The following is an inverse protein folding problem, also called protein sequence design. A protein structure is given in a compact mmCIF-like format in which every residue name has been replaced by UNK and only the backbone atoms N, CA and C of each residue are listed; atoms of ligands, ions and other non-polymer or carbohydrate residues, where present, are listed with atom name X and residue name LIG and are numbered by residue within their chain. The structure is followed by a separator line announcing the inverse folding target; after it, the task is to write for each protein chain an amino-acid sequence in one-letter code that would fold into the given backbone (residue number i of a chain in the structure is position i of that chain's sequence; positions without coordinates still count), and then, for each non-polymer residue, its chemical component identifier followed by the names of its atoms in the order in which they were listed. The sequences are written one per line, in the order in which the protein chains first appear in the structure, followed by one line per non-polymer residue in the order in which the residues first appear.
data_IF_716218895476
#
_entry.id   IF_716218895476
#
_cell.length_a   1.000
_cell.length_b   1.000
_cell.length_c   1.000
_cell.angle_alpha   90.00
_cell.angle_beta   90.00
_cell.angle_gamma   90.00
#
_symmetry.space_group_name_H-M   'P 1'
#
loop_
_entity.id
_entity.type
_entity.pdbx_description
1 polymer ?
#
# COMPACT_ATOMS: atom_id res chain seq x y z
N UNK A 1 -27.48 42.42 20.78
CA UNK A 1 -27.26 42.13 19.13
C UNK A 1 -25.81 40.84 18.74
N UNK A 2 -24.94 41.45 19.67
CA UNK A 2 -23.75 41.11 19.66
C UNK A 2 -23.41 39.49 19.89
N UNK A 3 -24.45 38.68 20.80
CA UNK A 3 -24.26 37.46 21.38
C UNK A 3 -25.15 36.66 20.75
N UNK A 4 -26.00 36.90 19.85
CA UNK A 4 -26.46 35.86 19.11
C UNK A 4 -26.18 35.84 17.68
N UNK A 5 -24.92 36.03 17.13
CA UNK A 5 -24.20 35.68 16.21
C UNK A 5 -23.19 35.00 16.02
N UNK A 6 -22.35 34.60 17.52
CA UNK A 6 -21.88 33.65 18.11
C UNK A 6 -22.59 32.15 18.44
N UNK A 7 -23.30 32.38 18.12
CA UNK A 7 -24.58 30.82 18.43
C UNK A 7 -24.69 30.11 17.12
N UNK A 8 -24.63 30.92 15.93
CA UNK A 8 -25.48 30.35 14.87
C UNK A 8 -24.10 29.85 14.33
N UNK A 9 -22.75 30.75 14.96
CA UNK A 9 -21.32 29.49 14.16
C UNK A 9 -21.44 28.16 14.93
N UNK A 10 -21.49 27.78 15.74
CA UNK A 10 -21.33 26.73 16.44
C UNK A 10 -22.34 25.51 16.15
N UNK A 11 -22.88 25.65 15.63
CA UNK A 11 -24.73 25.00 14.99
C UNK A 11 -23.93 24.24 13.28
N UNK A 12 -23.15 25.61 12.51
CA UNK A 12 -22.85 25.10 11.51
C UNK A 12 -22.09 23.62 11.81
N UNK A 13 -20.70 23.74 12.51
CA UNK A 13 -19.84 23.00 12.97
C UNK A 13 -20.15 21.33 12.95
N UNK A 14 -21.60 21.27 13.25
CA UNK A 14 -22.33 19.76 13.89
C UNK A 14 -23.00 18.93 12.58
N UNK A 15 -22.94 19.84 11.85
CA UNK A 15 -23.76 19.52 10.29
C UNK A 15 -22.37 19.14 8.95
N UNK A 16 -21.27 19.32 9.39
CA UNK A 16 -20.06 19.06 8.49
C UNK A 16 -20.11 17.73 8.06
N UNK A 17 -19.78 16.72 6.96
CA UNK A 17 -20.26 15.32 6.77
C UNK A 17 -18.66 14.88 7.60
N UNK A 18 -18.33 15.18 8.28
CA UNK A 18 -17.00 14.46 9.60
C UNK A 18 -18.43 13.22 10.43
N UNK A 19 -19.55 13.22 10.45
CA UNK A 19 -20.48 12.10 10.47
C UNK A 19 -19.86 10.51 9.65
N UNK A 20 -19.59 10.71 8.60
CA UNK A 20 -19.73 10.02 7.31
C UNK A 20 -18.05 9.45 7.45
N UNK A 21 -17.00 10.09 8.34
CA UNK A 21 -15.92 9.47 8.47
C UNK A 21 -15.91 8.43 9.68
N UNK A 22 -16.98 9.24 10.25
CA UNK A 22 -16.83 8.56 12.17
C UNK A 22 -17.75 7.55 12.09
N UNK A 23 -18.86 7.29 11.07
CA UNK A 23 -19.98 6.62 11.55
C UNK A 23 -19.71 4.76 10.81
N UNK A 24 -18.52 4.47 10.68
CA UNK A 24 -17.58 3.61 10.85
C UNK A 24 -17.58 3.02 12.05
N UNK A 25 -18.09 3.25 13.39
CA UNK A 25 -18.02 2.06 14.62
C UNK A 25 -17.03 1.17 14.64
N UNK A 26 -15.71 1.53 14.40
CA UNK A 26 -14.91 0.02 14.38
C UNK A 26 -15.10 -0.55 15.73
N UNK A 27 -15.43 -1.78 14.86
CA UNK A 27 -16.17 -3.09 15.66
C UNK A 27 -15.05 -4.04 16.43
N UNK A 28 -14.56 -3.72 17.19
CA UNK A 28 -14.12 -4.82 18.52
C UNK A 28 -14.33 -5.78 18.45
N UNK A 29 -13.66 -7.03 18.97
CA UNK A 29 -14.31 -8.25 18.93
C UNK A 29 -13.77 -7.95 20.99
N UNK A 30 -15.22 -7.92 22.17
CA UNK A 30 -14.73 -7.67 23.34
C UNK A 30 -13.94 -8.61 23.74
N UNK A 31 -14.73 -9.96 23.50
CA UNK A 31 -13.88 -11.31 23.92
C UNK A 31 -12.52 -11.30 23.91
N UNK A 32 -12.24 -10.82 22.99
CA UNK A 32 -10.59 -11.20 22.41
C UNK A 32 -9.78 -10.04 23.31
N UNK A 33 -10.53 -9.14 23.99
CA UNK A 33 -9.64 -8.10 24.82
C UNK A 33 -8.28 -8.41 25.69
N UNK A 34 -9.02 -9.65 26.81
CA UNK A 34 -8.06 -10.05 27.41
C UNK A 34 -6.61 -10.81 26.71
N UNK A 35 -6.61 -10.98 25.58
CA UNK A 35 -5.54 -11.74 25.02
C UNK A 35 -4.80 -10.86 24.05
N UNK A 36 -5.69 -9.75 23.58
CA UNK A 36 -4.89 -8.56 23.31
C UNK A 36 -3.92 -8.01 24.04
N UNK A 37 -4.63 -7.88 25.09
CA UNK A 37 -3.43 -7.56 26.52
C UNK A 37 -2.29 -8.14 26.80
N UNK A 38 -2.58 -10.07 26.39
CA UNK A 38 -1.24 -10.50 26.47
C UNK A 38 -0.50 -10.40 25.16
N UNK A 39 -0.86 -10.35 24.73
CA UNK A 39 -0.18 -9.94 23.17
C UNK A 39 0.59 -8.33 23.36
N UNK A 40 -0.23 -7.84 23.91
CA UNK A 40 0.38 -6.34 24.15
C UNK A 40 1.88 -6.20 25.25
N UNK A 41 1.74 -7.20 26.05
CA UNK A 41 3.25 -7.33 26.91
C UNK A 41 4.09 -7.73 25.91
N UNK A 42 3.71 -8.85 25.48
CA UNK A 42 4.74 -9.40 24.85
C UNK A 42 5.23 -8.60 23.47
N UNK A 43 4.90 -8.05 22.91
CA UNK A 43 5.43 -6.78 22.28
C UNK A 43 5.76 -6.12 22.76
N UNK A 44 5.30 -4.85 23.67
CA UNK A 44 5.93 -3.94 24.73
C UNK A 44 7.11 -4.55 25.44
N UNK A 45 7.22 -5.56 25.84
CA UNK A 45 8.64 -6.58 26.45
C UNK A 45 9.56 -6.70 25.29
N UNK A 46 9.29 -7.41 23.99
CA UNK A 46 10.16 -6.88 23.23
C UNK A 46 10.92 -5.58 22.68
N UNK A 47 9.94 -4.85 22.54
CA UNK A 47 10.47 -3.44 22.15
C UNK A 47 11.35 -2.79 23.04
N UNK A 48 10.71 -3.45 24.67
CA UNK A 48 11.69 -2.59 25.50
C UNK A 48 13.41 -3.21 25.59
N UNK A 49 13.19 -4.17 25.09
CA UNK A 49 14.59 -4.95 24.72
C UNK A 49 15.65 -4.20 23.57
N UNK A 50 14.93 -3.87 22.60
CA UNK A 50 15.37 -2.89 21.41
C UNK A 50 16.45 -1.56 22.20
N UNK A 51 15.30 -1.12 23.25
CA UNK A 51 15.38 0.15 23.90
C UNK A 51 16.70 0.20 25.24
N UNK A 52 16.48 -0.85 25.36
CA UNK A 52 17.28 -1.22 26.39
C UNK A 52 18.99 -1.90 25.78
N UNK A 53 18.86 -1.49 23.89
CA UNK A 53 20.22 -2.07 23.58
C UNK A 53 20.35 -3.47 23.41
N UNK A 54 19.72 -4.81 24.23
CA UNK A 54 19.44 -5.97 24.12
C UNK A 54 19.78 -6.85 23.45
N UNK A 55 18.59 -6.50 22.81
CA UNK A 55 18.32 -6.60 21.22
C UNK A 55 19.09 -5.65 20.06
N UNK A 56 20.54 -6.22 19.13
CA UNK A 56 20.62 -4.93 18.84
C UNK A 56 20.45 -5.05 17.25
N UNK A 57 20.14 -3.55 17.11
CA UNK A 57 19.53 -2.83 15.86
C UNK A 57 21.13 -2.81 14.78
N UNK A 58 21.39 -3.05 13.59
CA UNK A 58 22.34 -2.70 12.57
C UNK A 58 21.77 -1.57 12.05
N UNK A 59 22.96 -0.77 12.04
CA UNK A 59 22.97 0.52 10.95
C UNK A 59 23.88 0.72 9.81
N UNK A 60 23.55 1.02 8.81
CA UNK A 60 24.23 0.98 7.54
C UNK A 60 24.63 2.34 6.51
N UNK A 61 25.79 2.39 6.36
CA UNK A 61 25.91 3.79 5.64
C UNK A 61 25.21 4.67 4.36
N UNK A 62 24.30 3.48 4.02
CA UNK A 62 23.53 3.81 2.55
C UNK A 62 22.42 4.22 3.34
N UNK A 63 21.52 4.72 2.10
CA UNK A 63 20.07 5.16 2.57
C UNK A 63 19.22 4.26 2.47
N UNK A 64 18.38 3.77 3.62
CA UNK A 64 17.29 3.07 3.59
C UNK A 64 15.92 3.67 4.30
N UNK A 65 15.17 3.72 3.53
CA UNK A 65 13.58 4.00 3.38
C UNK A 65 12.62 2.71 3.86
N UNK A 66 12.21 3.13 4.84
CA UNK A 66 11.20 1.84 5.67
C UNK A 66 9.93 2.46 4.81
N UNK A 67 9.29 1.90 3.99
CA UNK A 67 7.61 2.01 4.15
C UNK A 67 6.79 0.70 4.91
N UNK A 68 6.42 1.32 5.85
CA UNK A 68 5.43 0.31 6.98
C UNK A 68 4.10 0.63 7.21
N UNK A 69 3.80 0.27 8.35
CA UNK A 69 2.24 0.36 8.91
C UNK A 69 2.27 -0.16 10.51
N UNK A 70 1.04 0.59 11.24
CA UNK A 70 1.11 -0.06 12.40
C UNK A 70 -0.04 -1.33 12.80
N UNK A 71 -0.82 -1.37 11.41
CA UNK A 71 -1.98 -2.47 11.46
C UNK A 71 -1.79 -3.70 10.68
N UNK A 72 -2.58 -4.58 10.69
CA UNK A 72 -2.58 -5.67 9.67
C UNK A 72 -3.91 -5.21 8.54
N UNK A 73 -3.77 -5.10 7.69
CA UNK A 73 -4.55 -4.55 6.21
C UNK A 73 -4.18 -4.12 5.40
N UNK A 74 -4.67 -3.54 4.18
CA UNK A 74 -4.17 -2.43 3.01
C UNK A 74 -4.06 -1.42 3.52
N UNK A 75 -3.12 -0.88 4.05
CA UNK A 75 -2.59 0.52 4.29
C UNK A 75 -2.23 0.95 2.82
N UNK A 76 -2.09 0.65 1.76
CA UNK A 76 -1.45 1.48 0.59
C UNK A 76 0.29 0.96 0.87
N UNK A 77 0.40 0.33 1.35
CA UNK A 77 2.17 0.39 1.63
C UNK A 77 2.93 0.05 0.06
N UNK A 78 2.06 -0.92 -0.29
CA UNK A 78 2.44 -0.94 -2.24
C UNK A 78 2.50 0.01 -3.02
N UNK A 79 1.37 0.78 -2.91
CA UNK A 79 1.52 1.87 -4.02
C UNK A 79 2.17 3.21 -3.69
N UNK A 80 2.29 3.21 -1.84
CA UNK A 80 3.81 4.08 -1.78
C UNK A 80 5.30 3.93 -1.78
N UNK A 81 5.55 2.63 -1.74
CA UNK A 81 6.89 1.68 -2.29
C UNK A 81 6.80 1.89 -3.47
N UNK A 82 6.26 1.80 -4.84
CA UNK A 82 6.24 1.88 -6.02
C UNK A 82 6.16 3.08 -6.14
N UNK A 83 5.73 4.61 -5.51
CA UNK A 83 5.80 6.09 -5.85
C UNK A 83 6.87 6.00 -5.42
N UNK A 84 7.56 5.90 -4.22
CA UNK A 84 9.12 6.17 -4.09
C UNK A 84 10.21 5.81 -4.91
N UNK A 85 9.58 4.38 -5.32
CA UNK A 85 10.50 3.81 -6.39
C UNK A 85 10.91 4.37 -7.51
N UNK A 86 9.35 4.82 -8.06
CA UNK A 86 8.95 5.91 -9.61
C UNK A 86 10.02 6.91 -9.33
N UNK A 87 9.95 7.72 -8.15
CA UNK A 87 10.47 9.06 -7.95
C UNK A 87 12.32 9.23 -8.14
N UNK A 88 12.88 7.82 -7.33
CA UNK A 88 13.95 7.68 -7.32
C UNK A 88 15.14 7.01 -8.67
N UNK A 89 13.97 5.71 -9.09
CA UNK A 89 14.70 5.31 -10.06
C UNK A 89 15.79 5.73 -11.21
N UNK A 90 15.30 6.59 -11.57
CA UNK A 90 16.31 7.38 -12.24
C UNK A 90 17.18 7.81 -12.17
N UNK A 91 17.54 8.11 -10.54
CA UNK A 91 18.68 8.65 -10.89
C UNK A 91 19.68 7.65 -9.54
N UNK A 92 19.26 7.35 -9.31
CA UNK A 92 20.33 5.86 -8.32
C UNK A 92 19.73 4.36 -8.31
N UNK A 93 20.61 3.93 -8.22
CA UNK A 93 20.44 2.18 -8.21
C UNK A 93 19.63 1.89 -7.19
N UNK A 94 18.28 1.18 -7.54
CA UNK A 94 17.29 1.38 -5.95
C UNK A 94 16.99 -0.16 -6.00
N UNK A 95 17.25 -0.83 -4.52
CA UNK A 95 16.74 -1.92 -4.43
C UNK A 95 15.56 -2.24 -3.40
N UNK A 96 14.80 -3.09 -3.65
CA UNK A 96 13.38 -3.30 -2.86
C UNK A 96 13.90 -4.65 -1.74
N UNK A 97 13.52 -4.33 -0.23
CA UNK A 97 13.35 -5.55 0.23
C UNK A 97 12.53 -5.80 1.01
N UNK A 98 11.94 -6.95 0.36
CA UNK A 98 10.31 -7.45 0.97
C UNK A 98 10.78 -8.67 1.68
N UNK A 99 9.71 -8.78 2.39
CA UNK A 99 9.22 -9.98 3.15
C UNK A 99 9.58 -11.67 2.70
N UNK A 100 8.63 -11.04 1.30
CA UNK A 100 7.86 -12.61 0.40
C UNK A 100 7.02 -13.02 1.08
N UNK A 101 6.05 -12.04 1.53
CA UNK A 101 4.87 -12.85 2.33
C UNK A 101 4.59 -13.99 1.52
N UNK A 102 3.65 -14.90 1.57
CA UNK A 102 3.08 -16.09 1.26
C UNK A 102 4.08 -16.63 0.37
N UNK A 103 5.07 -16.39 -0.06
CA UNK A 103 6.46 -17.27 -0.99
C UNK A 103 6.66 -18.88 -0.37
N UNK A 104 6.67 -19.75 -1.41
CA UNK A 104 6.90 -20.77 -1.52
C UNK A 104 8.70 -21.31 -0.92
N UNK A 105 9.85 -20.17 -1.25
CA UNK A 105 10.98 -19.99 -1.31
C UNK A 105 11.33 -19.92 0.74
N UNK A 106 12.53 -19.57 0.49
CA UNK A 106 13.13 -19.66 2.12
C UNK A 106 14.83 -18.82 2.17
N UNK A 107 15.37 -18.07 3.14
CA UNK A 107 16.09 -17.76 2.32
C UNK A 107 16.13 -15.98 1.66
N UNK A 108 17.55 -15.57 2.00
CA UNK A 108 17.31 -14.51 0.50
C UNK A 108 17.36 -15.42 -0.80
N UNK A 109 16.76 -14.48 -1.95
CA UNK A 109 16.44 -14.52 -3.16
C UNK A 109 16.41 -13.23 -3.55
N UNK A 110 17.19 -13.10 -5.03
CA UNK A 110 17.53 -11.75 -5.43
C UNK A 110 16.29 -11.92 -6.74
N UNK A 111 15.36 -11.24 -7.20
CA UNK A 111 14.25 -11.50 -8.03
C UNK A 111 15.22 -11.07 -9.58
N UNK A 112 14.46 -12.24 -10.42
CA UNK A 112 15.42 -12.52 -11.79
C UNK A 112 14.31 -12.57 -12.95
N UNK A 113 14.28 -11.99 -14.10
CA UNK A 113 12.93 -12.46 -15.19
C UNK A 113 12.25 -13.69 -14.94
N UNK A 114 12.97 -15.22 -14.34
CA UNK A 114 11.97 -16.50 -14.48
C UNK A 114 11.32 -16.40 -12.90
N UNK A 115 11.61 -14.81 -11.87
CA UNK A 115 11.15 -15.44 -10.38
C UNK A 115 9.47 -15.18 -10.66
N UNK A 116 8.69 -15.76 -10.05
CA UNK A 116 7.14 -15.83 -9.93
C UNK A 116 6.62 -15.51 -8.75
N UNK A 117 5.24 -15.17 -8.74
CA UNK A 117 4.59 -14.86 -7.58
C UNK A 117 4.95 -15.90 -6.24
N UNK A 118 5.23 -17.10 -6.59
CA UNK A 118 5.36 -18.35 -5.77
C UNK A 118 6.78 -17.83 -4.89
N UNK A 119 7.61 -17.88 -5.87
CA UNK A 119 9.11 -17.58 -5.56
C UNK A 119 9.18 -16.60 -4.65
N UNK A 120 8.65 -15.27 -4.42
CA UNK A 120 9.17 -13.86 -4.28
C UNK A 120 7.74 -13.36 -3.44
N UNK A 121 6.64 -13.89 -3.51
CA UNK A 121 5.47 -13.23 -3.21
C UNK A 121 5.06 -12.59 -4.33
N UNK A 122 3.16 -11.80 -3.96
CA UNK A 122 2.32 -11.30 -4.70
C UNK A 122 3.38 -9.72 -4.98
N UNK A 123 3.62 -9.06 -3.86
CA UNK A 123 3.69 -7.66 -3.93
C UNK A 123 4.95 -7.59 -4.39
N UNK A 124 6.68 -7.71 -4.58
CA UNK A 124 7.57 -8.14 -4.86
C UNK A 124 7.30 -8.61 -6.41
N UNK A 125 6.71 -9.44 -6.51
CA UNK A 125 6.81 -9.60 -8.23
C UNK A 125 6.40 -8.69 -8.93
N UNK A 126 5.05 -8.03 -8.49
CA UNK A 126 4.33 -6.84 -9.12
C UNK A 126 5.12 -5.39 -9.38
N UNK A 127 6.35 -5.53 -8.24
CA UNK A 127 7.12 -4.67 -8.33
C UNK A 127 8.21 -4.64 -9.39
N UNK A 128 8.45 -6.44 -9.44
CA UNK A 128 9.75 -6.36 -10.58
C UNK A 128 9.25 -6.36 -11.68
N UNK A 129 7.62 -6.94 -12.06
CA UNK A 129 7.16 -7.01 -13.30
C UNK A 129 7.45 -5.00 -14.16
N UNK A 130 6.68 -4.33 -13.11
CA UNK A 130 6.76 -3.09 -13.07
C UNK A 130 7.86 -2.51 -13.46
N UNK A 131 8.86 -2.84 -12.51
CA UNK A 131 9.95 -1.74 -12.74
C UNK A 131 11.56 -2.88 -12.91
N UNK A 132 11.40 -3.08 -14.26
CA UNK A 132 12.33 -4.51 -14.64
C UNK A 132 13.81 -4.12 -14.37
N UNK A 133 13.96 -2.89 -14.28
CA UNK A 133 15.56 -2.29 -14.17
C UNK A 133 15.82 -2.17 -12.79
N UNK A 134 15.08 -2.43 -11.70
CA UNK A 134 15.70 -1.88 -10.49
C UNK A 134 15.69 -3.43 -9.89
N UNK A 135 16.66 -3.56 -8.63
CA UNK A 135 17.09 -4.75 -8.03
C UNK A 135 15.25 -5.26 -6.83
N UNK A 136 15.14 -6.34 -7.21
CA UNK A 136 14.01 -6.66 -6.13
C UNK A 136 14.62 -7.93 -5.52
N UNK A 137 14.33 -7.47 -3.80
CA UNK A 137 14.91 -9.07 -2.86
C UNK A 137 13.62 -9.70 -2.05
N UNK A 138 13.76 -10.59 -1.71
CA UNK A 138 13.33 -11.01 -0.52
C UNK A 138 13.95 -11.56 0.54
N UNK A 139 14.08 -11.18 1.88
CA UNK A 139 14.06 -12.17 3.31
C UNK A 139 13.46 -11.75 4.27
N UNK A 140 12.83 -12.96 4.87
CA UNK A 140 12.61 -12.60 6.18
C UNK A 140 13.77 -11.76 7.50
N UNK A 141 15.18 -12.13 7.35
CA UNK A 141 15.90 -11.71 7.71
C UNK A 141 16.07 -10.50 6.43
N UNK A 142 15.84 -9.00 7.17
CA UNK A 142 16.47 -7.74 6.63
C UNK A 142 17.50 -7.23 6.66
N UNK A 143 18.42 -8.26 7.44
CA UNK A 143 19.81 -7.95 7.79
C UNK A 143 20.77 -8.51 6.74
N UNK A 144 20.12 -9.81 7.30
CA UNK A 144 20.97 -10.84 5.84
C UNK A 144 20.25 -10.27 4.45
N UNK A 145 19.43 -10.03 4.07
CA UNK A 145 19.21 -9.57 2.47
C UNK A 145 19.70 -7.99 2.17
N UNK A 146 19.71 -7.43 3.29
CA UNK A 146 20.63 -5.78 3.08
C UNK A 146 21.98 -6.56 2.34
N UNK A 147 22.79 -7.09 3.58
CA UNK A 147 24.41 -7.47 3.11
C UNK A 147 24.38 -8.80 2.24
N UNK A 148 23.83 -9.28 1.83
CA UNK A 148 23.49 -10.29 0.25
C UNK A 148 23.62 -9.11 -0.57
N UNK A 149 22.85 -7.78 -0.81
CA UNK A 149 22.90 -6.76 -1.73
C UNK A 149 24.14 -6.21 -1.70
N UNK A 150 24.01 -5.45 -0.85
CA UNK A 150 25.97 -5.02 -0.15
C UNK A 150 26.92 -5.91 -1.02
N UNK A 151 26.79 -7.17 -0.73
CA UNK A 151 27.92 -7.91 -1.66
C UNK A 151 27.76 -8.27 -3.27
N UNK A 152 27.05 -7.85 -3.68
CA UNK A 152 27.08 -7.52 -5.18
C UNK A 152 28.17 -6.29 -5.69
N UNK A 153 28.72 -6.80 -6.95
CA UNK A 153 29.76 -6.15 -7.61
C UNK A 153 29.08 -4.56 -7.97
N UNK A 154 30.20 -4.15 -7.51
CA UNK A 154 30.05 -2.67 -7.07
C UNK A 154 28.83 -1.89 -8.42
N UNK A 155 29.23 -2.25 -9.53
CA UNK A 155 28.59 -1.92 -10.92
C UNK A 155 27.10 -2.06 -10.70
N UNK A 156 26.65 -3.11 -9.72
CA UNK A 156 25.18 -3.45 -9.85
C UNK A 156 24.62 -3.41 -8.20
N UNK A 157 25.94 -2.58 -7.04
CA UNK A 157 25.58 -3.20 -5.89
C UNK A 157 24.28 -1.57 -5.64
N UNK A 158 22.99 -1.69 -4.74
CA UNK A 158 22.33 -0.93 -4.51
C UNK A 158 23.11 0.41 -3.80
N UNK A 159 22.35 2.25 -4.26
CA UNK A 159 22.46 3.15 -3.73
C UNK A 159 21.46 3.73 -2.62
N UNK A 160 20.33 3.12 -2.55
CA UNK A 160 19.09 2.90 -2.15
C UNK A 160 18.79 1.65 -1.93
N UNK A 161 18.34 1.33 -0.40
CA UNK A 161 17.32 0.38 -0.17
C UNK A 161 15.56 0.54 0.56
N UNK A 162 14.91 0.53 0.02
CA UNK A 162 13.95 0.91 0.19
C UNK A 162 13.11 -0.48 0.67
N UNK A 163 12.61 -0.34 2.39
CA UNK A 163 12.12 -1.75 2.75
C UNK A 163 10.62 -2.03 2.44
N UNK A 164 10.27 -3.05 2.09
CA UNK A 164 8.79 -3.15 2.25
C UNK A 164 8.15 -3.78 3.15
N UNK A 165 7.19 -3.26 3.94
CA UNK A 165 6.76 -3.98 5.14
C UNK A 165 7.05 -4.33 6.03
N UNK A 166 8.38 -3.55 6.74
CA UNK A 166 9.34 -3.98 7.58
C UNK A 166 9.45 -2.84 8.89
N UNK A 167 8.28 -1.77 9.46
CA UNK A 167 8.40 -1.09 10.35
C UNK A 167 8.56 -1.90 11.73
N UNK A 168 7.94 -3.18 11.94
CA UNK A 168 7.85 -4.05 12.84
C UNK A 168 9.66 -4.48 12.98
N UNK A 169 10.16 -4.76 12.18
CA UNK A 169 11.65 -4.91 12.06
C UNK A 169 12.86 -4.50 12.22
N UNK A 170 12.65 -4.52 14.00
CA UNK A 170 13.28 -3.19 14.34
C UNK A 170 15.21 -3.77 14.69
N UNK A 171 15.11 -4.76 13.76
CA UNK A 171 16.78 -5.29 13.66
C UNK A 171 17.71 -4.37 12.47
N UNK A 172 16.83 -3.80 12.24
CA UNK A 172 17.82 -2.83 10.84
C UNK A 172 17.05 -1.21 11.30
N UNK A 173 18.18 -0.56 11.47
CA UNK A 173 17.70 0.91 11.57
C UNK A 173 17.57 1.68 10.68
N UNK A 174 16.27 1.67 9.49
CA UNK A 174 16.54 2.62 8.62
C UNK A 174 16.56 4.03 8.49
N UNK A 175 17.16 4.62 7.63
CA UNK A 175 17.53 6.16 7.85
C UNK A 175 16.28 6.99 7.98
N UNK A 176 15.29 6.84 6.85
CA UNK A 176 14.07 6.94 7.18
C UNK A 176 13.00 6.55 6.95
N UNK A 177 12.09 6.32 7.78
CA UNK A 177 11.13 5.37 8.38
C UNK A 177 9.75 6.56 8.03
N UNK A 178 8.65 5.74 6.77
CA UNK A 178 7.47 6.35 6.62
C UNK A 178 6.36 5.42 6.93
N UNK A 179 5.59 6.27 7.91
CA UNK A 179 4.53 5.40 8.72
C UNK A 179 3.05 5.36 7.65
N UNK A 180 2.41 4.53 7.63
CA UNK A 180 1.72 4.69 6.59
C UNK A 180 0.10 4.29 7.40
N UNK A 181 -1.28 5.36 7.70
CA UNK A 181 -2.34 5.25 8.35
C UNK A 181 -3.14 5.48 7.46
N UNK A 182 -4.80 4.09 7.31
CA UNK A 182 -5.84 4.39 6.92
C UNK A 182 -6.80 5.86 7.54
N UNK A 183 -7.46 6.63 6.19
CA UNK A 183 -7.59 7.82 6.72
C UNK A 183 -9.05 7.15 7.62
N UNK A 184 -9.76 6.17 6.66
CA UNK A 184 -11.01 5.85 7.62
C UNK A 184 -10.63 4.79 8.65
N UNK A 185 -9.55 4.73 8.96
CA UNK A 185 -9.32 4.05 10.23
C UNK A 185 -7.94 4.14 10.97
N UNK A 186 -7.55 5.20 11.43
CA UNK A 186 -6.14 5.87 11.84
C UNK A 186 -5.50 5.08 13.07
N UNK A 187 -4.56 4.79 13.03
CA UNK A 187 -3.64 3.83 13.84
C UNK A 187 -4.21 4.37 15.42
N UNK A 188 -4.21 5.18 15.76
CA UNK A 188 -4.57 5.68 17.10
C UNK A 188 -5.84 5.26 17.87
N UNK A 189 -6.91 5.34 16.65
CA UNK A 189 -8.25 4.61 16.96
C UNK A 189 -8.79 3.18 16.84
N UNK A 190 -7.22 2.22 16.90
CA UNK A 190 -7.48 0.71 16.74
C UNK A 190 -6.88 0.23 18.30
N UNK A 191 -7.47 -1.18 18.55
CA UNK A 191 -6.71 -1.59 19.22
C UNK A 191 -6.00 -3.02 19.12
N UNK A 192 -4.76 -3.51 19.78
CA UNK A 192 -3.45 -4.52 19.53
C UNK A 192 -4.65 -5.73 18.97
N UNK A 193 -3.73 -6.58 18.07
CA UNK A 193 -4.60 -8.03 18.02
C UNK A 193 -4.27 -8.76 19.29
N UNK A 194 -5.51 -9.42 19.64
CA UNK A 194 -6.82 -9.97 18.07
C UNK A 194 -7.86 -9.48 18.37
N UNK A 195 -7.92 -8.17 19.32
CA UNK A 195 -9.23 -7.95 19.34
C UNK A 195 -8.95 -6.53 18.41
N UNK A 196 -8.23 -5.85 18.13
CA UNK A 196 -8.33 -4.58 16.88
C UNK A 196 -6.97 -5.29 16.04
N UNK A 197 -6.40 -4.48 15.21
CA UNK A 197 -5.97 -5.07 14.18
C UNK A 197 -4.27 -4.02 13.97
N UNK A 198 -4.30 -3.77 15.44
CA UNK A 198 -2.58 -3.00 15.91
C UNK A 198 -1.73 -4.02 15.97
N UNK A 199 -0.59 -4.19 15.43
CA UNK A 199 0.48 -5.53 15.27
C UNK A 199 1.59 -5.05 16.68
N UNK A 200 1.51 -3.67 16.98
CA UNK A 200 2.44 -2.97 17.91
C UNK A 200 1.28 -1.77 18.94
N UNK A 201 2.17 -1.36 20.31
CA UNK A 201 1.18 -0.32 20.13
C UNK A 201 1.54 0.71 20.01
N UNK A 202 0.29 1.85 20.06
CA UNK A 202 0.50 3.29 19.39
C UNK A 202 1.71 3.99 19.39
N UNK A 203 2.32 3.79 20.53
CA UNK A 203 4.11 4.65 20.47
C UNK A 203 4.84 4.16 19.96
N UNK A 204 4.57 3.15 18.89
CA UNK A 204 5.66 2.52 18.11
C UNK A 204 5.79 3.66 16.77
N UNK A 205 4.82 4.69 16.99
CA UNK A 205 4.80 5.95 15.75
C UNK A 205 5.45 6.75 16.27
N UNK A 206 6.01 6.85 17.15
CA UNK A 206 7.23 7.59 17.52
C UNK A 206 8.50 7.48 16.62
N UNK A 207 8.32 6.23 16.35
CA UNK A 207 10.00 5.53 15.24
C UNK A 207 9.51 6.33 14.01
N UNK A 208 8.51 6.63 13.42
CA UNK A 208 8.43 7.62 11.95
C UNK A 208 8.46 8.69 11.93
N UNK A 209 9.13 9.06 11.03
CA UNK A 209 10.24 10.27 10.36
C UNK A 209 8.78 10.74 9.99
N UNK A 210 8.11 10.34 8.92
CA UNK A 210 7.00 10.71 7.91
C UNK A 210 6.06 9.70 8.49
N UNK A 211 4.79 10.76 8.88
CA UNK A 211 3.42 9.59 8.97
C UNK A 211 2.78 9.60 7.46
N UNK A 212 2.20 9.25 6.76
CA UNK A 212 1.17 9.77 5.65
C UNK A 212 -0.08 8.83 5.88
N UNK A 213 -1.39 9.94 6.20
CA UNK A 213 -2.55 9.12 6.05
C UNK A 213 -2.97 8.82 4.69
N UNK A 214 -3.71 8.01 4.46
CA UNK A 214 -3.35 7.48 3.30
C UNK A 214 -5.25 7.01 2.89
N UNK A 215 -5.39 7.32 1.33
CA UNK A 215 -7.02 6.95 1.13
C UNK A 215 -8.12 7.84 1.92
N UNK A 216 -7.02 9.30 1.92
CA UNK A 216 -8.03 9.98 1.84
C UNK A 216 -9.04 10.67 0.65
N UNK A 217 -10.47 10.71 0.65
CA UNK A 217 -11.41 10.82 0.33
C UNK A 217 -11.02 12.37 -0.70
N UNK A 218 -11.59 12.82 -2.38
CA UNK A 218 -11.54 14.18 -2.48
C UNK A 218 -11.99 15.46 -2.10
N UNK A 219 -13.31 14.30 -1.83
CA UNK A 219 -14.35 15.61 -0.97
C UNK A 219 -13.61 15.48 0.80
N UNK A 220 -12.24 15.42 1.50
CA UNK A 220 -12.08 15.82 2.51
C UNK A 220 -11.71 17.31 2.56
N UNK A 221 -12.73 18.16 3.73
CA UNK A 221 -12.50 19.13 3.95
C UNK A 221 -11.29 19.65 4.78
N UNK A 222 -10.23 21.02 4.62
CA UNK A 222 -9.79 21.65 5.22
C UNK A 222 -9.54 21.17 6.92
N UNK A 223 -11.04 21.25 7.84
CA UNK A 223 -11.02 20.92 8.90
C UNK A 223 -10.34 19.75 9.14
N UNK A 224 -11.24 18.25 8.23
CA UNK A 224 -10.79 16.84 8.63
C UNK A 224 -9.54 17.28 8.74
N UNK A 225 -8.67 17.32 8.03
CA UNK A 225 -7.08 17.36 7.98
C UNK A 225 -6.39 17.22 9.49
N UNK A 226 -6.70 19.27 9.88
CA UNK A 226 -6.60 19.57 11.29
C UNK A 226 -7.35 18.43 12.65
N UNK A 227 -8.44 17.85 12.54
CA UNK A 227 -9.01 16.81 13.00
C UNK A 227 -8.04 15.42 13.12
N UNK A 228 -7.86 15.48 12.03
CA UNK A 228 -6.79 14.16 12.19
C UNK A 228 -5.82 14.12 12.26
N UNK A 229 -5.13 15.38 12.60
CA UNK A 229 -3.85 16.12 12.82
C UNK A 229 -3.77 15.96 14.34
N UNK A 230 -4.35 16.24 14.70
CA UNK A 230 -4.95 16.31 16.30
C UNK A 230 -4.91 15.16 16.77
N UNK A 231 -5.85 14.50 16.29
CA UNK A 231 -6.06 12.60 16.54
C UNK A 231 -4.41 12.06 16.67
N UNK A 232 -3.53 12.16 15.95
CA UNK A 232 -2.43 11.54 15.62
C UNK A 232 -1.20 12.07 16.50
N UNK A 233 -1.23 12.95 16.85
CA UNK A 233 -0.45 13.66 18.10
C UNK A 233 1.22 13.24 17.65
N UNK A 234 1.11 14.61 16.69
CA UNK A 234 2.82 14.36 16.09
C UNK A 234 3.55 15.15 17.39
N UNK A 235 5.08 14.00 17.19
CA UNK A 235 5.87 14.81 17.70
C UNK A 235 6.43 15.38 17.41
N UNK A 236 7.32 16.76 17.88
CA UNK A 236 8.14 18.08 16.79
C UNK A 236 8.96 17.37 15.76
N UNK A 237 9.68 16.53 15.67
CA UNK A 237 10.36 16.00 14.08
C UNK A 237 9.49 15.14 13.06
N UNK A 238 8.30 14.78 13.28
CA UNK A 238 7.68 14.63 12.36
C UNK A 238 7.29 15.36 11.71
N UNK A 239 6.65 14.90 10.19
CA UNK A 239 6.22 15.38 9.34
C UNK A 239 4.83 15.04 8.91
N UNK A 240 3.88 15.09 8.51
CA UNK A 240 2.04 14.62 8.48
C UNK A 240 2.24 14.90 6.73
N UNK A 241 1.79 14.10 6.26
CA UNK A 241 1.13 13.85 4.64
C UNK A 241 0.06 13.38 5.06
N UNK A 242 -0.83 13.55 3.76
CA UNK A 242 -2.32 12.83 3.29
C UNK A 242 -1.76 12.56 1.96
N UNK A 243 -2.88 11.51 1.54
CA UNK A 243 -2.30 10.89 0.36
C UNK A 243 -3.65 10.19 -0.11
N UNK A 244 -4.37 9.86 -1.34
CA UNK A 244 -5.21 9.43 -2.10
C UNK A 244 -4.97 8.29 -3.41
N UNK A 245 -5.92 7.40 -3.44
CA UNK A 245 -5.34 6.64 -4.52
C UNK A 245 -6.29 7.32 -5.67
N UNK A 246 -4.83 7.46 -6.66
CA UNK A 246 -5.27 7.82 -8.19
C UNK A 246 -5.73 6.75 -8.90
N UNK A 247 -6.55 6.56 -10.31
CA UNK A 247 -6.76 5.19 -10.70
C UNK A 247 -6.34 6.04 -12.50
N UNK A 248 -5.39 5.08 -12.76
CA UNK A 248 -4.63 5.41 -14.28
C UNK A 248 -5.53 4.96 -15.75
N UNK A 249 -5.00 4.67 -16.26
CA UNK A 249 -5.69 3.79 -18.00
C UNK A 249 -6.25 2.61 -17.55
N UNK A 250 -7.19 1.68 -18.05
CA UNK A 250 -6.73 0.17 -18.67
C UNK A 250 -5.86 0.31 -19.30
N UNK A 251 -4.95 -0.53 -18.64
CA UNK A 251 -4.16 -1.73 -19.39
C UNK A 251 -4.25 -2.89 -19.85
N UNK A 252 -4.29 -3.39 -21.05
CA UNK A 252 -4.46 -4.75 -21.35
C UNK A 252 -3.39 -5.56 -20.18
N UNK A 253 -4.13 -6.26 -19.95
CA UNK A 253 -3.32 -7.56 -18.86
C UNK A 253 -2.53 -8.46 -19.78
N UNK A 254 -3.12 -8.91 -21.38
CA UNK A 254 -1.57 -8.92 -22.26
C UNK A 254 -1.37 -7.99 -23.12
N UNK A 255 -0.02 -7.59 -22.98
CA UNK A 255 0.57 -6.45 -24.28
C UNK A 255 0.32 -6.79 -25.60
N UNK A 256 0.40 -5.90 -26.11
CA UNK A 256 -0.29 -6.17 -27.63
C UNK A 256 -1.85 -6.81 -28.20
N UNK A 257 -2.45 -7.12 -27.38
CA UNK A 257 -3.77 -7.64 -27.86
C UNK A 257 -4.83 -6.92 -27.61
N UNK A 258 -5.05 -5.59 -26.93
CA UNK A 258 -5.79 -4.55 -27.10
C UNK A 258 -5.36 -2.96 -26.88
N UNK A 259 -5.70 -2.10 -27.16
CA UNK A 259 -5.33 -0.66 -26.73
C UNK A 259 -5.47 -0.67 -25.24
N UNK A 260 -4.56 0.74 -24.68
CA UNK A 260 -5.32 1.27 -23.68
C UNK A 260 -6.46 1.89 -23.82
N UNK A 261 -7.19 2.28 -22.50
CA UNK A 261 -8.40 2.93 -22.86
C UNK A 261 -8.46 3.71 -21.83
N UNK A 262 -9.40 4.50 -20.94
CA UNK A 262 -9.19 5.64 -20.29
C UNK A 262 -10.91 5.04 -19.42
N UNK A 263 -10.81 5.49 -18.25
CA UNK A 263 -12.41 4.98 -17.78
C UNK A 263 -13.42 5.98 -18.11
N UNK A 264 -12.37 7.53 -18.16
CA UNK A 264 -13.52 8.46 -19.01
C UNK A 264 -14.30 8.11 -20.40
N UNK A 265 -13.04 7.27 -21.54
CA UNK A 265 -13.74 6.78 -22.77
C UNK A 265 -14.76 5.76 -22.62
N UNK A 266 -14.75 4.84 -21.45
CA UNK A 266 -16.10 4.49 -21.61
C UNK A 266 -17.49 4.63 -21.67
N UNK A 267 -18.40 3.96 -22.59
CA UNK A 267 -19.32 4.09 -23.03
C UNK A 267 -20.22 3.95 -21.95
N UNK A 268 -21.16 4.95 -21.60
CA UNK A 268 -22.43 4.74 -20.62
C UNK A 268 -22.73 3.13 -20.77
N UNK A 269 -22.92 3.02 -21.51
CA UNK A 269 -23.43 1.18 -22.28
C UNK A 269 -22.76 0.38 -22.03
N UNK A 270 -21.43 0.46 -21.51
CA UNK A 270 -20.58 -0.81 -21.43
C UNK A 270 -20.79 -1.18 -20.26
N UNK A 271 -20.86 -2.49 -20.20
CA UNK A 271 -20.90 -3.48 -19.22
C UNK A 271 -18.94 -4.38 -18.80
N UNK A 272 -19.57 -3.91 -17.31
CA UNK A 272 -18.26 -4.18 -16.86
C UNK A 272 -18.28 -5.29 -15.47
N UNK A 273 -17.33 -6.69 -15.98
CA UNK A 273 -17.16 -7.23 -15.01
C UNK A 273 -16.09 -6.69 -13.87
N UNK A 274 -16.13 -6.65 -12.76
CA UNK A 274 -14.98 -6.17 -11.96
C UNK A 274 -14.78 -7.39 -11.33
N UNK A 275 -13.99 -7.76 -11.12
CA UNK A 275 -12.71 -9.25 -10.59
C UNK A 275 -11.95 -8.42 -9.23
N UNK A 276 -12.09 -9.10 -8.39
CA UNK A 276 -11.01 -8.38 -7.60
C UNK A 276 -10.68 -9.57 -6.12
N UNK A 277 -9.60 -9.68 -5.64
CA UNK A 277 -9.40 -10.71 -4.67
C UNK A 277 -7.91 -9.49 -3.70
N UNK A 278 -9.13 -8.24 -3.25
CA UNK A 278 -8.37 -7.78 -2.14
C UNK A 278 -9.10 -7.10 -1.06
N UNK A 279 -8.59 -6.53 -0.35
CA UNK A 279 -9.64 -6.55 0.89
C UNK A 279 -10.61 -5.84 1.30
N UNK A 280 -10.04 -4.71 0.28
CA UNK A 280 -11.47 -3.89 0.30
C UNK A 280 -11.75 -3.14 -1.43
N UNK A 281 -12.50 -4.25 -1.56
CA UNK A 281 -12.99 -4.01 -3.00
C UNK A 281 -13.75 -2.50 -3.69
N UNK A 282 -14.52 -2.33 -2.30
CA UNK A 282 -15.52 -1.31 -2.60
C UNK A 282 -15.14 0.32 -3.23
N UNK A 283 -13.95 0.95 -2.81
CA UNK A 283 -13.65 1.83 -3.68
C UNK A 283 -12.78 2.03 -5.00
N UNK A 284 -12.92 0.87 -5.49
CA UNK A 284 -12.99 0.42 -6.90
C UNK A 284 -13.50 0.23 -7.58
N UNK A 285 -15.09 -0.54 -6.81
CA UNK A 285 -15.92 -0.61 -7.33
C UNK A 285 -16.70 0.88 -7.72
N UNK A 286 -16.97 1.86 -6.63
CA UNK A 286 -17.57 3.22 -6.62
C UNK A 286 -16.88 4.04 -7.79
N UNK A 287 -15.51 3.63 -8.00
CA UNK A 287 -14.50 4.65 -9.26
C UNK A 287 -15.04 4.15 -10.22
N UNK A 288 -15.20 2.82 -10.84
CA UNK A 288 -15.59 2.26 -11.90
C UNK A 288 -17.45 2.70 -12.10
N UNK A 289 -18.07 2.74 -10.89
CA UNK A 289 -19.29 3.13 -11.05
C UNK A 289 -19.94 4.78 -11.65
N UNK A 290 -19.11 5.44 -11.29
CA UNK A 290 -19.14 7.17 -11.87
C UNK A 290 -18.70 7.27 -13.65
N UNK A 291 -18.56 6.01 -13.81
CA UNK A 291 -18.04 5.89 -15.48
C UNK A 291 -19.21 4.90 -16.68
N UNK A 292 -19.72 3.88 -15.64
CA UNK A 292 -21.02 3.26 -16.05
C UNK A 292 -21.49 2.79 -15.07
N UNK A 293 -23.16 2.45 -15.20
CA UNK A 293 -24.04 2.01 -14.36
C UNK A 293 -24.17 0.28 -14.06
N UNK A 294 -23.32 -0.42 -15.52
CA UNK A 294 -23.34 -1.56 -15.29
C UNK A 294 -22.13 -2.75 -15.55
N UNK A 295 -22.08 -2.37 -14.04
CA UNK A 295 -20.80 -3.14 -13.44
C UNK A 295 -21.67 -4.27 -12.57
N UNK A 296 -21.20 -5.67 -12.48
CA UNK A 296 -21.13 -6.69 -12.04
C UNK A 296 -19.72 -7.01 -11.40
N UNK A 297 -19.93 -7.27 -10.27
CA UNK A 297 -18.82 -7.77 -8.95
C UNK A 297 -18.51 -8.79 -8.69
N UNK A 298 -17.37 -9.73 -8.92
CA UNK A 298 -17.08 -11.22 -8.78
C UNK A 298 -16.01 -11.07 -7.55
N UNK A 299 -16.46 -10.79 -6.26
CA UNK A 299 -15.17 -10.69 -4.92
C UNK A 299 -14.47 -11.98 -4.51
N UNK A 300 -13.44 -11.99 -4.49
CA UNK A 300 -12.64 -13.25 -3.91
C UNK A 300 -11.96 -12.80 -2.74
N UNK A 301 -11.93 -13.89 -1.60
CA UNK A 301 -10.86 -13.59 -0.59
C UNK A 301 -9.49 -12.86 -0.97
N UNK A 302 -8.62 -12.01 0.20
CA UNK A 302 -7.80 -11.39 -0.47
C UNK A 302 -6.51 -12.51 -0.21
N UNK A 303 -5.56 -12.12 -1.18
CA UNK A 303 -4.70 -13.04 -1.87
C UNK A 303 -4.96 -14.24 -1.89
N UNK A 304 -6.05 -14.67 -2.99
CA UNK A 304 -6.57 -15.55 -3.79
C UNK A 304 -5.83 -16.00 -4.61
N UNK A 305 -5.49 -17.63 -4.58
CA UNK A 305 -4.62 -17.70 -5.56
C UNK A 305 -5.69 -18.42 -6.77
N UNK A 306 -6.41 -18.24 -7.61
CA UNK A 306 -7.40 -18.18 -8.92
C UNK A 306 -6.98 -19.77 -9.17
N UNK A 307 -7.91 -20.55 -9.45
CA UNK A 307 -7.76 -22.41 -9.78
C UNK A 307 -8.48 -22.15 -11.19
N UNK A 308 -9.03 -22.67 -11.79
CA UNK A 308 -9.76 -23.64 -13.07
C UNK A 308 -11.21 -23.23 -12.60
N UNK A 309 -11.56 -23.52 -11.61
CA UNK A 309 -13.04 -23.37 -11.04
C UNK A 309 -13.35 -21.63 -11.29
N UNK A 310 -12.52 -21.25 -10.28
CA UNK A 310 -12.52 -19.73 -10.68
C UNK A 310 -12.57 -18.90 -11.86
N UNK A 311 -11.53 -19.49 -12.45
CA UNK A 311 -11.91 -19.31 -14.12
C UNK A 311 -13.18 -19.49 -14.66
N UNK A 312 -13.62 -20.79 -14.95
CA UNK A 312 -15.14 -21.10 -15.03
C UNK A 312 -16.06 -20.11 -14.38
N UNK A 313 -15.94 -19.78 -13.28
CA UNK A 313 -16.54 -18.78 -12.86
C UNK A 313 -17.09 -17.59 -13.47
N UNK A 314 -15.59 -16.65 -13.55
CA UNK A 314 -15.43 -15.18 -14.43
C UNK A 314 -15.59 -15.71 -15.43
N UNK A 315 -15.64 -16.88 -16.65
CA UNK A 315 -16.22 -16.99 -17.77
C UNK A 315 -17.71 -16.96 -17.95
N UNK A 316 -18.37 -17.74 -16.69
CA UNK A 316 -19.88 -17.73 -17.04
C UNK A 316 -20.14 -16.23 -16.70
N UNK A 317 -19.74 -15.45 -15.48
CA UNK A 317 -20.33 -14.37 -15.65
C UNK A 317 -19.99 -13.34 -16.62
N UNK A 318 -18.71 -13.78 -17.11
CA UNK A 318 -18.78 -12.84 -18.58
C UNK A 318 -19.46 -13.03 -19.85
N UNK A 319 -20.04 -14.32 -19.89
CA UNK A 319 -21.15 -14.44 -20.87
C UNK A 319 -22.16 -13.96 -20.77
N UNK A 320 -22.73 -13.84 -19.37
CA UNK A 320 -23.54 -13.14 -18.90
C UNK A 320 -24.42 -11.69 -19.39
N UNK A 321 -22.93 -10.94 -19.85
CA UNK A 321 -22.90 -9.90 -20.13
C UNK A 321 -23.64 -9.61 -21.53
N UNK A 322 -24.58 -9.38 -21.97
CA UNK A 322 -25.04 -8.50 -23.19
C UNK A 322 -24.43 -7.93 -24.14
N UNK A 323 -23.65 -7.18 -23.58
CA UNK A 323 -23.43 -5.47 -24.05
C UNK A 323 -22.61 -6.00 -25.42
N UNK A 324 -22.42 -5.67 -26.61
CA UNK A 324 -21.30 -5.91 -27.52
C UNK A 324 -20.05 -4.65 -26.72
N UNK A 325 -20.47 -4.13 -26.42
CA UNK A 325 -19.55 -3.27 -25.43
C UNK A 325 -19.48 -3.61 -23.98
N UNK A 326 -18.39 -4.81 -23.73
CA UNK A 326 -17.82 -5.40 -22.25
C UNK A 326 -16.54 -5.53 -21.95
N UNK A 327 -16.25 -5.39 -20.88
CA UNK A 327 -14.67 -5.43 -20.31
C UNK A 327 -14.64 -6.24 -18.65
N UNK A 328 -13.84 -6.62 -18.65
CA UNK A 328 -13.41 -7.40 -17.47
C UNK A 328 -12.19 -6.58 -16.86
N UNK A 329 -12.38 -6.08 -15.93
CA UNK A 329 -11.59 -5.21 -14.95
C UNK A 329 -11.08 -6.03 -13.83
N UNK A 330 -9.96 -5.61 -13.68
CA UNK A 330 -9.25 -6.43 -12.36
C UNK A 330 -8.60 -5.61 -12.00
N UNK A 331 -7.55 -6.25 -10.81
CA UNK A 331 -6.67 -4.88 -10.01
C UNK A 331 -5.17 -5.49 -10.59
N UNK A 332 -4.49 -4.55 -10.02
CA UNK A 332 -2.92 -4.98 -10.65
C UNK A 332 -2.43 -6.69 -9.73
N UNK A 333 -2.86 -6.86 -8.58
CA UNK A 333 -2.62 -7.25 -7.59
C UNK A 333 -2.57 -9.07 -8.51
N UNK A 334 -4.39 -9.10 -9.25
CA UNK A 334 -4.80 -10.02 -9.40
C UNK A 334 -4.31 -10.50 -11.01
N UNK A 335 -4.57 -9.04 -11.80
CA UNK A 335 -3.66 -9.49 -12.97
C UNK A 335 -2.03 -10.24 -12.90
N UNK A 336 -1.40 -9.89 -11.69
CA UNK A 336 -0.02 -10.60 -11.58
C UNK A 336 -0.80 -12.20 -11.66
N UNK A 337 -1.18 -12.42 -10.99
CA UNK A 337 -1.92 -14.44 -9.91
C UNK A 337 -2.15 -14.71 -11.32
N UNK A 338 -3.43 -13.53 -12.01
CA UNK A 338 -4.13 -14.26 -13.68
C UNK A 338 -2.65 -14.64 -14.77
N UNK A 339 -1.69 -13.86 -14.80
CA UNK A 339 -0.64 -14.23 -15.73
C UNK A 339 0.24 -15.50 -15.48
N UNK A 340 0.01 -16.17 -14.08
CA UNK A 340 0.96 -16.91 -13.94
C UNK A 340 0.11 -18.91 -14.36
N UNK A 341 -1.33 -18.33 -14.94
CA UNK A 341 -2.04 -19.73 -14.98
C UNK A 341 -1.42 -19.73 -16.51
N UNK A 342 -1.66 -21.34 -16.37
CA UNK A 342 -1.20 -21.78 -17.48
C UNK A 342 -2.04 -21.80 -18.80
N UNK A 343 -3.48 -21.50 -18.90
CA UNK A 343 -4.21 -21.47 -19.75
C UNK A 343 -5.44 -20.48 -19.31
N UNK A 344 -5.81 -19.67 -20.59
CA UNK A 344 -7.32 -18.53 -20.05
C UNK A 344 -7.73 -18.20 -21.07
N UNK A 345 -9.16 -18.26 -21.40
CA UNK A 345 -9.59 -18.20 -22.29
C UNK A 345 -9.25 -16.97 -23.30
N UNK A 346 -9.18 -17.91 -24.56
CA UNK A 346 -8.93 -16.63 -26.07
C UNK A 346 -9.57 -15.51 -25.55
N UNK A 347 -10.88 -15.12 -25.71
CA UNK A 347 -11.43 -14.25 -25.73
C UNK A 347 -11.60 -13.15 -25.10
N UNK A 348 -10.79 -13.78 -23.65
CA UNK A 348 -10.36 -12.28 -22.38
C UNK A 348 -9.48 -11.61 -23.22
N UNK A 349 -8.54 -12.06 -23.63
CA UNK A 349 -6.61 -11.32 -24.63
C UNK A 349 -7.51 -9.99 -24.58
N UNK A 350 -8.65 -9.62 -25.20
CA UNK A 350 -9.34 -8.42 -25.95
C UNK A 350 -9.99 -7.77 -24.84
N UNK A 351 -10.68 -8.06 -23.77
CA UNK A 351 -11.42 -7.51 -23.13
C UNK A 351 -10.99 -7.81 -21.20
N UNK A 352 -9.96 -8.21 -21.03
CA UNK A 352 -8.93 -8.45 -19.72
C UNK A 352 -8.27 -7.50 -19.56
N UNK A 353 -8.53 -6.17 -18.89
CA UNK A 353 -8.00 -5.46 -18.63
C UNK A 353 -7.43 -4.91 -16.82
N UNK A 354 -6.19 -4.87 -16.87
CA UNK A 354 -6.13 -4.19 -15.35
C UNK A 354 -6.11 -2.70 -14.90
N UNK A 355 -6.51 -2.22 -14.06
CA UNK A 355 -6.58 -0.69 -13.24
C UNK A 355 -5.49 -0.45 -12.78
N UNK A 356 -4.72 0.11 -12.71
CA UNK A 356 -3.41 0.28 -12.35
C UNK A 356 -4.12 1.61 -11.11
N UNK A 357 -3.06 1.47 -10.25
CA UNK A 357 -3.34 2.66 -9.14
C UNK A 357 -1.80 3.50 -8.88
N UNK A 358 -2.21 4.89 -8.58
CA UNK A 358 -0.78 5.24 -8.61
C UNK A 358 -1.38 6.76 -6.94
N UNK A 359 -0.63 7.19 -6.18
CA UNK A 359 -0.50 8.03 -5.14
C UNK A 359 -0.42 9.41 -5.68
N UNK A 360 -1.67 9.59 -5.23
CA UNK A 360 -1.47 11.25 -5.21
C UNK A 360 -1.30 12.14 -3.91
N UNK A 361 -0.80 12.92 -3.75
CA UNK A 361 -0.92 13.65 -2.45
C UNK A 361 -1.97 15.43 -2.43
N UNK A 362 -2.81 15.20 -0.84
CA UNK A 362 -3.51 16.77 -0.91
C UNK A 362 -2.93 17.55 -0.81
N UNK A 363 -3.66 18.89 -0.94
CA UNK A 363 -3.10 19.99 -0.33
C UNK A 363 -1.24 20.67 -0.96
N UNK A 364 -1.37 19.71 -2.07
CA UNK A 364 -0.23 20.45 -2.89
C UNK A 364 1.25 20.15 -2.35
N UNK A 365 1.23 19.22 -1.29
CA UNK A 365 2.12 18.94 -0.73
C UNK A 365 3.20 17.96 -1.59
N UNK A 366 2.79 17.71 -2.44
CA UNK A 366 3.49 16.53 -3.00
C UNK A 366 4.94 16.79 -3.52
N UNK A 367 5.72 17.75 -3.58
CA UNK A 367 6.42 18.01 -4.42
C UNK A 367 7.43 18.75 -3.43
N UNK A 368 7.16 18.78 -1.83
CA UNK A 368 7.55 19.09 -0.68
C UNK A 368 8.06 17.26 -0.21
N UNK A 369 7.09 16.65 -0.15
CA UNK A 369 7.36 15.07 -0.26
C UNK A 369 8.83 14.93 -1.07
N UNK A 370 8.94 15.00 -2.17
CA UNK A 370 9.61 14.37 -3.28
C UNK A 370 11.01 15.25 -2.88
N UNK A 371 10.81 15.89 -2.63
CA UNK A 371 12.07 17.23 -2.26
C UNK A 371 12.82 16.58 -0.34
N UNK A 372 11.85 16.43 0.24
CA UNK A 372 12.20 15.15 1.46
C UNK A 372 12.90 14.19 0.96
N UNK A 373 12.23 13.39 0.05
CA UNK A 373 12.69 12.14 -0.04
C UNK A 373 14.37 12.31 -1.11
N UNK A 374 14.34 13.14 -1.81
CA UNK A 374 15.63 13.92 -2.06
C UNK A 374 16.99 14.04 -1.76
N UNK A 375 16.22 14.89 -0.89
CA UNK A 375 17.45 15.73 0.13
C UNK A 375 17.64 14.72 1.03
N UNK A 376 17.10 13.42 1.32
CA UNK A 376 17.57 12.48 2.35
C UNK A 376 18.29 11.75 1.80
N UNK A 377 18.17 11.00 0.71
CA UNK A 377 19.22 10.36 0.15
C UNK A 377 20.07 10.88 -0.45
N UNK A 378 20.28 12.38 -1.04
CA UNK A 378 21.09 13.09 -1.38
C UNK A 378 22.76 13.18 0.13
N UNK A 379 22.03 13.73 1.22
CA UNK A 379 22.26 14.17 2.24
C UNK A 379 22.96 13.07 2.77
N UNK A 380 22.59 11.59 2.76
CA UNK A 380 23.29 10.50 2.87
C UNK A 380 24.65 9.40 2.26
N UNK A 381 24.41 9.99 0.98
CA UNK A 381 25.48 9.29 -0.02
C UNK A 381 26.76 10.81 0.01
N UNK A 382 26.39 11.89 0.36
CA UNK A 382 27.40 13.03 0.46
C UNK A 382 28.12 12.86 1.57
N UNK A 383 27.38 11.84 2.99
CA UNK A 383 28.33 11.58 4.47
C UNK A 383 28.66 10.48 3.90
N UNK A 384 28.27 9.73 3.64
CA UNK A 384 28.71 8.39 3.46
C UNK A 384 28.33 7.80 2.27
N UNK A 385 29.89 8.20 0.82
CA UNK A 385 30.23 7.51 -0.22
C UNK A 385 30.63 6.54 -0.38
N UNK A 386 29.67 5.70 -1.23
CA UNK A 386 29.53 4.28 -1.44
C UNK A 386 30.72 3.66 -2.24
#
# INVERSE_FOLDING_TARGET
EMLRSLVGSEMCIRDSNWTMLTDHTIKFNKLLTPFSFLYGIGVRFRNQLFDWKILRTERYDLPIICVGNLTVGGTGKTPHTEYIIRLIKDRYRVAVLSRGYKRKTSGFLLADQRSTSKDIGDEPYQMKRKFPDILVAVDADRRRGIRNLLALPENKRPEVIVLDDAFQHRYVAPTLNILLTDCHRLYTQDKLLPAGRLREPVDGARRADVIIVTKCESCIQPIDFRIIEEDIHLSAYQELYFSRILYGELEPVFSGKAPRRTLKGLASTTEVLLVSGIASPAPLEKEIHKYTEHVTSLVFPDHHAFDRHDIQKIQTAFKRLTSTSKLIIITEKDAARLRDLPSLPMEWFSHLYCLPITVGFCMDREKQFQELIVKHIDTRIKNHPI
#
